data_IF_360217790615
#
_entry.id   IF_360217790615
#
_cell.length_a   1.000
_cell.length_b   1.000
_cell.length_c   1.000
_cell.angle_alpha   90.00
_cell.angle_beta   90.00
_cell.angle_gamma   90.00
#
_symmetry.space_group_name_H-M   'P 1'
#
loop_
_entity.id
_entity.type
_entity.pdbx_description
1 polymer ?
#
# COMPACT_ATOMS: atom_id res chain seq x y z
N UNK A 1 -13.30 28.40 -23.52
CA UNK A 1 -11.92 28.81 -23.16
C UNK A 1 -11.39 27.30 -22.91
N UNK A 2 -11.63 27.08 -21.14
CA UNK A 2 -10.83 26.12 -20.68
C UNK A 2 -10.93 24.73 -20.99
N UNK A 3 -12.10 24.42 -21.75
CA UNK A 3 -11.81 23.49 -22.69
C UNK A 3 -11.15 22.79 -23.94
N UNK A 4 -10.71 24.05 -24.59
CA UNK A 4 -9.68 24.33 -25.47
C UNK A 4 -8.35 24.64 -25.16
N UNK A 5 -7.96 24.73 -23.87
CA UNK A 5 -7.16 24.62 -23.58
C UNK A 5 -6.53 23.71 -23.09
N UNK A 6 -7.58 22.93 -22.49
CA UNK A 6 -7.20 21.29 -21.74
C UNK A 6 -7.07 20.45 -23.17
N UNK A 7 -7.71 20.77 -24.41
CA UNK A 7 -7.73 19.86 -25.77
C UNK A 7 -6.45 20.43 -26.35
N UNK A 8 -6.33 21.50 -26.46
CA UNK A 8 -4.73 21.62 -27.46
C UNK A 8 -3.50 21.12 -25.90
N UNK A 9 -3.60 21.49 -25.36
CA UNK A 9 -2.50 20.58 -23.94
C UNK A 9 -2.51 19.41 -24.40
N UNK A 10 -3.69 18.39 -24.54
CA UNK A 10 -3.89 16.92 -24.87
C UNK A 10 -3.16 16.74 -26.12
N UNK A 11 -3.59 17.02 -27.43
CA UNK A 11 -3.01 17.08 -28.67
C UNK A 11 -1.26 17.41 -28.83
N UNK A 12 -1.04 18.54 -28.37
CA UNK A 12 -0.05 18.85 -28.15
C UNK A 12 1.03 17.63 -27.29
N UNK A 13 0.73 16.93 -26.40
CA UNK A 13 1.14 16.10 -25.82
C UNK A 13 1.04 14.82 -26.64
N UNK A 14 0.18 14.32 -26.73
CA UNK A 14 0.03 13.06 -27.90
C UNK A 14 0.97 13.20 -29.47
N UNK A 15 0.79 14.52 -29.60
CA UNK A 15 1.62 15.02 -31.00
C UNK A 15 3.08 15.04 -30.88
N UNK A 16 3.69 15.22 -29.51
CA UNK A 16 5.05 14.69 -28.81
C UNK A 16 5.38 13.74 -28.64
N UNK A 17 4.38 12.74 -28.26
CA UNK A 17 4.31 11.16 -27.96
C UNK A 17 4.66 10.47 -29.21
N UNK A 18 3.85 10.74 -30.48
CA UNK A 18 4.41 10.51 -31.32
C UNK A 18 5.88 10.05 -32.38
N UNK A 19 6.03 11.84 -32.69
CA UNK A 19 6.92 12.39 -33.44
C UNK A 19 8.27 11.74 -32.71
N UNK A 20 8.13 12.03 -31.38
CA UNK A 20 9.73 11.95 -30.47
C UNK A 20 9.47 11.14 -29.15
N UNK A 21 9.47 9.68 -29.11
CA UNK A 21 9.07 9.33 -27.95
C UNK A 21 10.11 8.99 -27.16
N UNK A 22 11.02 8.53 -27.32
CA UNK A 22 12.46 8.98 -26.93
C UNK A 22 12.25 10.23 -25.72
N UNK A 23 12.58 11.01 -26.45
CA UNK A 23 12.80 12.30 -26.08
C UNK A 23 11.28 12.41 -24.88
N UNK A 24 10.43 12.54 -24.88
CA UNK A 24 9.15 12.40 -23.91
C UNK A 24 9.75 11.24 -22.66
N UNK A 25 10.10 9.90 -23.29
CA UNK A 25 10.03 9.15 -22.00
C UNK A 25 10.95 9.89 -21.30
N UNK A 26 12.11 9.81 -20.87
CA UNK A 26 13.69 10.70 -21.21
C UNK A 26 13.22 11.94 -19.74
N UNK A 27 12.13 12.70 -20.26
CA UNK A 27 11.68 13.87 -19.63
C UNK A 27 10.52 13.26 -18.74
N UNK A 28 10.25 12.18 -19.04
CA UNK A 28 9.12 12.37 -17.60
C UNK A 28 10.08 11.15 -16.68
N UNK A 29 10.90 10.45 -17.00
CA UNK A 29 11.57 9.73 -16.30
C UNK A 29 12.93 10.65 -15.17
N UNK A 30 13.30 11.84 -15.68
CA UNK A 30 13.87 13.28 -15.17
C UNK A 30 12.98 13.20 -14.20
N UNK A 31 11.26 13.84 -14.54
CA UNK A 31 10.51 14.61 -13.70
C UNK A 31 10.24 13.22 -12.95
N UNK A 32 9.82 11.87 -12.92
CA UNK A 32 9.95 11.06 -11.97
C UNK A 32 10.46 11.43 -11.03
N UNK A 33 11.93 10.99 -11.39
CA UNK A 33 13.06 10.79 -10.37
C UNK A 33 13.15 12.06 -9.39
N UNK A 34 13.02 13.44 -9.80
CA UNK A 34 12.95 14.33 -9.57
C UNK A 34 11.93 14.61 -8.24
N UNK A 35 10.51 14.02 -9.00
CA UNK A 35 9.59 14.31 -7.70
C UNK A 35 9.92 12.77 -6.22
N UNK A 36 10.28 11.56 -6.75
CA UNK A 36 10.21 10.40 -6.29
C UNK A 36 11.66 11.15 -4.76
N UNK A 37 12.53 11.54 -5.40
CA UNK A 37 13.54 11.79 -4.13
C UNK A 37 13.60 12.87 -3.74
N UNK A 38 12.25 14.22 -3.87
CA UNK A 38 12.03 15.01 -3.23
C UNK A 38 10.95 14.93 -2.31
N UNK A 39 9.87 14.11 -2.58
CA UNK A 39 8.69 13.86 -2.14
C UNK A 39 8.51 12.28 -1.86
N UNK A 40 8.85 11.80 -1.82
CA UNK A 40 9.37 10.60 -1.79
C UNK A 40 8.73 9.74 -0.36
N UNK A 41 9.45 10.96 0.44
CA UNK A 41 9.07 10.69 1.97
C UNK A 41 7.79 11.50 2.64
N UNK A 42 7.12 12.30 1.37
CA UNK A 42 5.98 12.72 2.19
C UNK A 42 4.98 12.04 1.99
N UNK A 43 5.00 11.37 0.61
CA UNK A 43 3.88 10.83 -0.18
C UNK A 43 3.14 10.06 0.94
N UNK A 44 3.49 8.99 1.62
CA UNK A 44 3.28 7.61 2.44
C UNK A 44 2.66 9.09 3.89
N UNK A 45 3.21 9.79 4.19
CA UNK A 45 2.66 10.62 5.52
C UNK A 45 1.42 11.32 5.16
N UNK A 46 1.26 11.61 3.69
CA UNK A 46 -0.24 12.39 3.27
C UNK A 46 -1.05 11.04 2.94
N UNK A 47 -0.65 9.65 2.64
CA UNK A 47 -1.40 8.65 2.45
C UNK A 47 -1.90 8.64 4.25
N UNK A 48 -1.32 8.04 4.98
CA UNK A 48 -1.38 7.39 6.32
C UNK A 48 -2.27 8.71 7.20
N UNK A 49 -2.53 10.20 6.76
CA UNK A 49 -2.75 11.13 7.11
C UNK A 49 -4.41 10.86 6.72
N UNK A 50 -4.55 11.08 5.24
CA UNK A 50 -6.00 10.61 4.78
C UNK A 50 -6.75 9.42 5.05
N UNK A 51 -5.86 8.32 5.55
CA UNK A 51 -6.49 6.96 6.09
C UNK A 51 -7.03 7.34 7.99
N UNK A 52 -5.99 7.90 8.89
CA UNK A 52 -6.07 8.68 9.87
C UNK A 52 -7.40 9.11 9.99
N UNK A 53 -7.69 10.17 9.04
CA UNK A 53 -8.72 11.39 9.14
C UNK A 53 -10.00 10.81 8.54
N UNK A 54 -9.92 9.37 7.74
CA UNK A 54 -11.13 9.04 7.88
C UNK A 54 -11.52 8.07 8.89
N UNK A 55 -10.56 7.39 9.39
CA UNK A 55 -10.71 6.28 10.77
C UNK A 55 -11.41 7.65 11.73
N UNK A 56 -10.70 8.31 12.12
CA UNK A 56 -11.22 9.66 12.50
C UNK A 56 -12.36 10.35 12.22
N UNK A 57 -13.06 10.59 11.62
CA UNK A 57 -14.30 10.58 11.13
C UNK A 57 -15.36 9.74 10.79
N UNK A 58 -14.98 8.37 11.18
CA UNK A 58 -15.95 7.25 11.13
C UNK A 58 -16.07 6.82 12.55
N UNK A 59 -15.23 6.82 13.33
CA UNK A 59 -15.05 7.03 14.74
C UNK A 59 -15.28 7.84 15.59
N UNK A 60 -15.46 9.20 15.11
CA UNK A 60 -16.01 10.23 15.83
C UNK A 60 -16.90 10.57 15.37
N UNK A 61 -17.80 11.97 16.25
CA UNK A 61 -18.82 12.43 16.38
C UNK A 61 -20.01 12.51 15.14
N UNK A 62 -19.01 12.61 13.88
CA UNK A 62 -19.62 12.58 12.39
C UNK A 62 -19.89 11.68 12.06
N UNK A 63 -19.11 10.80 12.55
CA UNK A 63 -19.42 9.12 11.82
C UNK A 63 -21.13 8.74 11.68
N UNK A 64 -21.58 9.30 13.19
CA UNK A 64 -23.41 9.13 13.34
C UNK A 64 -24.23 10.00 12.16
N UNK A 65 -23.18 10.80 11.80
CA UNK A 65 -24.22 11.59 10.65
C UNK A 65 -24.50 10.71 9.41
N UNK A 66 -25.76 11.34 9.77
CA UNK A 66 -26.64 10.67 8.18
C UNK A 66 -26.65 11.45 7.03
N UNK A 67 -26.03 11.38 6.14
CA UNK A 67 -25.84 12.13 4.70
C UNK A 67 -27.06 12.24 3.96
N UNK A 68 -28.50 12.72 4.26
CA UNK A 68 -29.17 12.95 3.98
C UNK A 68 -30.35 13.81 5.00
N UNK A 69 -31.45 13.84 4.49
CA UNK A 69 -32.80 14.34 5.16
C UNK A 69 -32.91 13.17 6.66
N UNK A 70 -33.40 13.92 8.06
CA UNK A 70 -33.66 12.96 9.51
C UNK A 70 -34.06 11.72 8.64
N UNK A 71 -35.27 11.66 8.34
CA UNK A 71 -36.50 10.81 7.78
C UNK A 71 -35.80 10.13 6.66
N UNK A 72 -34.39 10.25 5.86
CA UNK A 72 -34.35 9.43 4.47
C UNK A 72 -34.13 8.10 4.44
N UNK A 73 -34.38 7.54 3.82
CA UNK A 73 -34.06 5.79 3.75
C UNK A 73 -32.79 5.73 2.77
N UNK A 74 -32.19 5.24 3.03
CA UNK A 74 -31.33 4.33 1.82
C UNK A 74 -31.84 4.27 0.58
N UNK A 75 -31.61 4.44 -0.17
CA UNK A 75 -31.96 3.89 -1.92
C UNK A 75 -31.53 2.96 -2.13
N UNK A 76 -30.21 2.44 -2.21
CA UNK A 76 -29.09 1.29 -2.16
C UNK A 76 -29.48 0.30 -1.06
N UNK A 77 -29.63 -1.37 -1.21
CA UNK A 77 -29.55 -1.99 0.02
C UNK A 77 -28.31 -1.80 0.40
N UNK A 78 -27.92 -2.64 1.53
CA UNK A 78 -26.52 -2.60 1.93
C UNK A 78 -25.11 -3.83 0.88
N UNK A 79 -25.76 -4.73 0.23
CA UNK A 79 -25.38 -5.48 -0.64
C UNK A 79 -25.01 -4.89 -1.95
N UNK A 80 -25.90 -3.79 -2.26
CA UNK A 80 -25.86 -3.18 -3.52
C UNK A 80 -24.75 -1.96 -3.33
N UNK A 81 -24.65 -0.89 -2.58
CA UNK A 81 -23.79 0.16 -1.62
C UNK A 81 -22.65 -0.58 -1.73
N UNK A 82 -22.51 -1.85 -1.15
CA UNK A 82 -21.15 -2.07 -0.94
C UNK A 82 -20.32 -2.81 -2.35
N UNK A 83 -21.25 -3.14 -3.58
CA UNK A 83 -20.72 -3.46 -4.91
C UNK A 83 -20.29 -2.68 -5.16
N UNK A 84 -21.42 -1.70 -5.14
CA UNK A 84 -20.50 0.08 -5.94
C UNK A 84 -19.42 0.83 -5.58
N UNK A 85 -19.06 0.66 -4.36
CA UNK A 85 -17.63 1.05 -3.72
C UNK A 85 -16.98 -0.23 -3.86
N UNK A 86 -16.93 -1.29 -3.98
CA UNK A 86 -15.69 -1.84 -4.40
C UNK A 86 -15.02 -1.95 -6.54
N UNK A 87 -16.81 -1.52 -7.36
CA UNK A 87 -16.71 -1.26 -8.60
C UNK A 87 -15.62 0.34 -8.53
N UNK A 88 -16.18 1.21 -7.79
CA UNK A 88 -15.72 2.81 -7.92
C UNK A 88 -14.18 2.35 -7.49
N UNK A 89 -13.85 1.64 -6.47
CA UNK A 89 -12.21 1.64 -6.11
C UNK A 89 -11.52 0.52 -6.32
N UNK A 90 -11.96 -0.42 -7.02
CA UNK A 90 -11.03 -1.42 -7.60
C UNK A 90 -9.99 -1.51 -8.70
N UNK A 91 -10.82 -0.39 -9.51
CA UNK A 91 -10.33 0.11 -10.98
C UNK A 91 -9.43 -1.06 -11.72
N UNK A 92 -8.92 -0.02 -13.01
CA UNK A 92 -8.17 -1.09 -13.72
C UNK A 92 -6.68 -1.40 -13.55
N UNK A 93 -6.23 -0.92 -12.23
CA UNK A 93 -4.98 -0.71 -11.79
C UNK A 93 -4.57 -2.17 -10.99
N UNK A 94 -5.78 -3.15 -10.49
CA UNK A 94 -5.45 -4.34 -10.19
C UNK A 94 -5.53 -5.86 -10.84
N UNK A 95 -6.30 -5.34 -11.81
CA UNK A 95 -6.41 -6.41 -13.00
C UNK A 95 -4.84 -5.80 -13.82
N UNK A 96 -4.23 -5.05 -13.91
CA UNK A 96 -3.25 -4.83 -14.65
C UNK A 96 -1.65 -5.38 -13.41
N UNK A 97 -1.89 -4.50 -12.48
CA UNK A 97 -1.12 -4.96 -11.51
C UNK A 97 -0.64 -6.45 -10.54
N UNK A 98 -1.86 -6.87 -10.57
CA UNK A 98 -2.27 -8.06 -10.27
C UNK A 98 -1.55 -9.36 -10.46
N UNK A 99 -1.35 -9.30 -12.07
CA UNK A 99 -0.62 -10.44 -12.73
C UNK A 99 0.74 -9.38 -13.29
N UNK A 100 0.68 -8.87 -13.40
CA UNK A 100 2.09 -7.84 -13.80
C UNK A 100 3.15 -7.54 -12.38
N UNK A 101 2.13 -7.24 -11.21
CA UNK A 101 3.79 -7.63 -10.28
C UNK A 101 4.38 -8.65 -9.59
N UNK A 102 3.70 -9.83 -9.02
CA UNK A 102 4.37 -11.06 -9.28
C UNK A 102 5.70 -11.17 -10.43
N UNK A 103 5.20 -11.32 -11.58
CA UNK A 103 5.93 -11.42 -12.93
C UNK A 103 7.44 -10.29 -12.68
N UNK A 104 6.97 -9.12 -12.09
CA UNK A 104 8.23 -8.16 -12.27
C UNK A 104 8.69 -8.98 -11.32
N UNK A 105 8.72 -8.93 -10.42
CA UNK A 105 8.96 -9.19 -8.88
C UNK A 105 9.86 -11.26 -9.28
N UNK A 106 9.26 -11.94 -9.38
CA UNK A 106 9.83 -13.44 -10.52
C UNK A 106 11.52 -12.71 -11.07
N UNK A 107 11.43 -11.64 -11.84
CA UNK A 107 12.18 -11.55 -13.07
C UNK A 107 13.67 -10.76 -12.30
N UNK A 108 13.19 -9.53 -11.44
CA UNK A 108 14.37 -8.80 -10.58
C UNK A 108 13.66 -8.72 -9.32
N UNK A 109 14.64 -9.11 -8.06
CA UNK A 109 14.48 -8.72 -7.53
C UNK A 109 15.06 -7.75 -6.22
N UNK A 110 14.30 -6.80 -5.89
CA UNK A 110 15.64 -5.64 -4.88
C UNK A 110 15.78 -6.43 -3.96
N UNK A 111 15.62 -7.49 -3.35
CA UNK A 111 15.92 -8.00 -1.90
C UNK A 111 17.31 -8.54 -1.61
N UNK A 112 18.12 -8.35 -0.95
CA UNK A 112 19.61 -8.65 -0.91
C UNK A 112 19.24 -10.36 -0.02
N UNK A 113 19.80 -11.50 -0.85
CA UNK A 113 19.43 -12.84 -0.25
C UNK A 113 18.34 -13.42 -0.83
N UNK A 114 17.77 -13.20 -2.03
CA UNK A 114 17.19 -14.35 -3.26
C UNK A 114 17.42 -14.28 -4.40
N UNK A 115 17.30 -15.39 -4.66
CA UNK A 115 17.71 -15.68 -6.37
C UNK A 115 16.52 -15.43 -6.86
N UNK A 116 16.64 -14.54 -7.80
CA UNK A 116 15.87 -14.41 -9.40
C UNK A 116 15.52 -15.37 -9.69
N UNK A 117 13.96 -15.22 -10.06
CA UNK A 117 13.54 -16.50 -10.93
C UNK A 117 13.26 -17.64 -9.70
N UNK A 118 13.40 -17.65 -8.42
CA UNK A 118 12.75 -18.95 -7.65
C UNK A 118 11.17 -18.39 -7.23
N UNK A 119 10.39 -19.67 -7.18
CA UNK A 119 8.78 -19.55 -6.83
C UNK A 119 8.52 -19.14 -5.58
N UNK A 120 9.47 -18.78 -4.85
CA UNK A 120 9.52 -18.15 -3.46
C UNK A 120 9.50 -16.77 -3.62
N UNK A 121 9.62 -16.09 -4.53
CA UNK A 121 10.18 -14.29 -4.43
C UNK A 121 9.33 -13.61 -4.88
N UNK A 122 8.54 -13.83 -5.61
CA UNK A 122 6.83 -12.85 -5.29
C UNK A 122 6.60 -13.05 -4.39
N UNK A 123 6.48 -13.80 -3.50
CA UNK A 123 5.43 -14.28 -2.39
C UNK A 123 6.66 -13.30 -0.82
N UNK A 124 7.66 -13.41 -0.63
CA UNK A 124 8.90 -12.94 -0.16
C UNK A 124 9.06 -11.86 0.42
N UNK A 125 8.98 -10.77 -0.70
CA UNK A 125 9.22 -9.48 -0.41
C UNK A 125 7.93 -8.56 0.25
N UNK A 126 6.65 -9.51 0.95
CA UNK A 126 5.49 -8.86 2.06
C UNK A 126 5.85 -9.84 3.21
N UNK A 127 6.49 -10.75 3.09
CA UNK A 127 6.60 -11.77 4.55
C UNK A 127 7.84 -11.49 5.23
N UNK A 128 9.31 -10.62 4.77
CA UNK A 128 10.62 -10.53 5.03
C UNK A 128 10.76 -9.61 6.40
N UNK A 129 9.86 -8.74 6.41
CA UNK A 129 10.27 -7.92 8.05
C UNK A 129 9.04 -8.67 9.17
N UNK A 130 8.50 -9.55 9.41
CA UNK A 130 8.26 -10.58 9.93
C UNK A 130 8.54 -11.36 9.92
N UNK A 131 9.20 -11.93 9.36
CA UNK A 131 10.11 -13.70 9.55
C UNK A 131 10.94 -13.51 10.02
N UNK A 132 11.71 -12.36 9.70
CA UNK A 132 13.19 -11.84 10.52
C UNK A 132 12.71 -11.88 11.70
N UNK A 133 11.77 -10.88 12.58
CA UNK A 133 11.35 -10.40 14.18
C UNK A 133 11.67 -12.02 14.52
N UNK A 134 10.50 -12.78 14.06
CA UNK A 134 9.75 -14.30 14.45
C UNK A 134 10.61 -15.28 14.43
N UNK A 135 12.11 -15.41 13.81
CA UNK A 135 13.73 -15.38 14.35
C UNK A 135 13.87 -15.15 15.43
N UNK A 136 14.18 -14.39 15.33
CA UNK A 136 14.94 -13.41 16.69
C UNK A 136 14.07 -13.69 18.05
N UNK A 137 12.69 -13.65 17.93
CA UNK A 137 11.99 -13.96 19.32
C UNK A 137 11.83 -15.53 19.40
N UNK A 138 11.87 -16.61 18.27
CA UNK A 138 11.57 -17.60 18.75
C UNK A 138 13.28 -18.18 19.56
N UNK A 139 14.52 -17.87 18.93
CA UNK A 139 15.76 -17.41 19.61
C UNK A 139 15.85 -17.63 20.96
N UNK A 140 14.82 -15.86 21.30
CA UNK A 140 15.00 -15.39 22.57
C UNK A 140 14.17 -16.34 23.31
N UNK A 141 12.93 -17.26 23.20
CA UNK A 141 12.01 -17.99 23.86
C UNK A 141 12.61 -18.73 24.27
N UNK A 142 13.71 -19.49 23.35
CA UNK A 142 14.50 -21.01 23.54
C UNK A 142 15.33 -20.67 24.79
N UNK A 143 15.90 -19.38 24.57
CA UNK A 143 17.06 -18.76 25.91
C UNK A 143 16.26 -18.32 27.02
N UNK A 144 15.12 -18.17 27.16
CA UNK A 144 14.48 -17.58 28.20
C UNK A 144 13.70 -18.93 28.48
N UNK A 145 13.63 -20.14 27.71
CA UNK A 145 13.05 -21.28 28.00
C UNK A 145 14.64 -22.10 29.17
N UNK A 146 15.63 -22.07 28.34
CA UNK A 146 16.83 -22.62 29.17
C UNK A 146 17.07 -21.65 30.14
N UNK A 147 17.11 -20.34 30.53
CA UNK A 147 17.20 -20.07 31.59
C UNK A 147 16.30 -19.67 32.85
N UNK A 148 14.90 -20.39 32.33
CA UNK A 148 13.57 -20.62 32.79
C UNK A 148 14.03 -22.21 33.86
N UNK A 149 14.98 -22.76 33.05
CA UNK A 149 15.43 -24.28 33.72
C UNK A 149 16.37 -24.12 34.89
N UNK A 150 17.41 -22.88 34.41
CA UNK A 150 18.43 -23.20 35.38
C UNK A 150 18.07 -21.94 36.76
N UNK A 151 16.72 -21.16 36.57
CA UNK A 151 16.60 -20.68 37.91
C UNK A 151 15.86 -21.39 39.17
N UNK A 152 16.86 -21.29 40.33
CA UNK A 152 16.26 -22.05 41.32
C UNK A 152 14.55 -21.73 41.45
N UNK A 153 14.10 -22.49 41.94
CA UNK A 153 12.60 -22.09 41.88
C UNK A 153 12.42 -20.65 43.28
N UNK A 154 11.75 -20.01 42.94
CA UNK A 154 11.68 -18.92 44.02
C UNK A 154 11.34 -19.10 45.38
N UNK A 155 11.57 -19.14 46.66
CA UNK A 155 11.37 -19.99 48.02
C UNK A 155 10.11 -19.44 48.73
N UNK A 156 8.96 -19.99 48.69
CA UNK A 156 7.98 -19.89 49.53
C UNK A 156 7.88 -18.82 49.66
N UNK A 157 7.31 -17.81 49.20
CA UNK A 157 6.70 -16.65 50.59
C UNK A 157 6.43 -16.82 51.63
N UNK A 158 6.81 -16.87 52.74
CA UNK A 158 5.56 -17.40 53.98
C UNK A 158 4.38 -16.65 54.28
N UNK A 159 3.32 -17.33 54.36
CA UNK A 159 2.12 -16.30 55.13
C UNK A 159 2.38 -15.50 55.86
#
# INVERSE_FOLDING_TARGET
>A
MELSVSACLIVAVVLRSVLAPEGLAAVFDNALNVITRNFGWFHPWVVLALVGAAIALAGGRHGRLRLGGEDEKSEFSRGAWFSMLFAAGMGNGLVFWGVAKPIFHYGELPLPGVAARTIVAPWRGGRTNWTAHERHERALGRRLENLSVELPSRPPEKP
#
